data_IF_285553360875
#
_entry.id   IF_285553360875
#
_cell.length_a   1.000
_cell.length_b   1.000
_cell.length_c   1.000
_cell.angle_alpha   90.00
_cell.angle_beta   90.00
_cell.angle_gamma   90.00
#
_symmetry.space_group_name_H-M   'P 1'
#
loop_
_entity.id
_entity.type
_entity.pdbx_description
1 polymer ?
#
# COMPACT_ATOMS: atom_id res chain seq x y z
N UNK A 1 26.63 13.65 -16.87
CA UNK A 1 25.29 13.67 -15.83
C UNK A 1 24.72 11.88 -15.35
N UNK A 2 25.73 11.11 -15.67
CA UNK A 2 25.48 9.94 -14.88
C UNK A 2 25.09 9.34 -14.06
N UNK A 3 25.82 9.39 -13.27
CA UNK A 3 26.36 9.08 -11.79
C UNK A 3 25.00 9.66 -10.46
N UNK A 4 24.20 10.01 -10.83
CA UNK A 4 23.16 10.93 -10.33
C UNK A 4 21.77 10.45 -10.79
N UNK A 5 21.59 10.06 -12.09
CA UNK A 5 20.60 9.15 -12.32
C UNK A 5 20.25 7.54 -11.65
N UNK A 6 21.95 7.05 -11.60
CA UNK A 6 21.96 5.79 -10.78
C UNK A 6 22.03 5.46 -10.09
N UNK A 7 21.97 6.05 -8.84
CA UNK A 7 21.60 6.73 -7.15
C UNK A 7 20.02 6.73 -7.26
N UNK A 8 19.47 7.57 -7.63
CA UNK A 8 18.00 7.46 -7.85
C UNK A 8 17.22 5.98 -7.85
N UNK A 9 18.02 5.63 -9.15
CA UNK A 9 16.97 4.40 -9.51
C UNK A 9 17.39 3.47 -7.92
N UNK A 10 18.72 3.13 -7.83
CA UNK A 10 18.72 2.15 -7.02
C UNK A 10 18.01 2.61 -5.39
N UNK A 11 17.63 3.95 -5.21
CA UNK A 11 17.15 4.35 -3.94
C UNK A 11 15.29 4.13 -4.07
N UNK A 12 14.88 4.19 -5.15
CA UNK A 12 13.36 3.73 -6.16
C UNK A 12 13.51 2.46 -5.85
N UNK A 13 13.92 1.52 -6.21
CA UNK A 13 14.15 0.01 -5.84
C UNK A 13 14.28 -0.42 -4.15
N UNK A 14 15.05 0.23 -3.89
CA UNK A 14 15.05 0.01 -2.48
C UNK A 14 14.24 0.35 -1.86
N UNK A 15 13.59 1.42 -1.89
CA UNK A 15 12.41 1.94 -1.61
C UNK A 15 10.81 1.07 -1.80
N UNK A 16 11.19 0.73 -2.75
CA UNK A 16 9.98 -0.64 -3.64
C UNK A 16 10.10 -1.36 -2.96
N UNK A 17 11.40 -2.10 -2.89
CA UNK A 17 11.30 -3.59 -1.76
C UNK A 17 11.37 -3.54 -0.52
N UNK A 18 11.17 -2.36 0.03
CA UNK A 18 11.04 -2.04 1.98
C UNK A 18 9.74 -2.26 1.84
N UNK A 19 9.22 -1.74 1.30
CA UNK A 19 7.44 -1.32 1.22
C UNK A 19 6.72 -2.41 1.05
N UNK A 20 7.27 -3.23 0.45
CA UNK A 20 6.49 -4.30 0.49
C UNK A 20 6.80 -5.24 1.40
N UNK A 21 8.35 -5.46 1.38
CA UNK A 21 8.48 -6.56 2.95
C UNK A 21 8.06 -5.30 4.39
N UNK A 22 7.75 -4.46 4.26
CA UNK A 22 6.97 -4.24 5.52
C UNK A 22 5.13 -4.32 5.33
N UNK A 23 4.86 -4.65 3.83
CA UNK A 23 3.33 -4.91 4.33
C UNK A 23 3.19 -6.39 4.34
N UNK A 24 4.43 -7.35 3.77
CA UNK A 24 4.39 -8.93 3.89
C UNK A 24 4.26 -9.38 5.10
N UNK A 25 5.13 -7.91 6.36
CA UNK A 25 5.38 -8.45 7.76
C UNK A 25 4.24 -7.80 8.54
N UNK A 26 3.40 -7.15 8.13
CA UNK A 26 2.49 -6.64 9.30
C UNK A 26 1.29 -7.38 9.01
N UNK A 27 0.85 -6.78 10.06
CA UNK A 27 -0.95 -7.86 10.80
C UNK A 27 -1.75 -7.16 11.35
N UNK A 28 -2.81 -8.10 11.66
CA UNK A 28 -4.18 -7.09 12.39
C UNK A 28 -5.05 -6.51 11.31
N UNK A 29 -5.04 -5.36 12.02
CA UNK A 29 -5.92 -4.26 11.35
C UNK A 29 -4.59 -3.45 10.44
N UNK A 30 -4.89 -3.09 9.27
CA UNK A 30 -4.05 -2.45 8.72
C UNK A 30 -4.49 -0.56 7.91
N UNK A 31 -3.76 0.60 8.91
CA UNK A 31 -4.22 1.83 8.89
C UNK A 31 -4.09 2.35 7.30
N UNK A 32 -4.48 2.88 6.08
CA UNK A 32 -4.39 3.51 5.14
C UNK A 32 -4.53 5.43 5.09
N UNK A 33 -3.37 5.55 5.61
CA UNK A 33 -4.05 7.54 5.54
C UNK A 33 -4.09 7.63 4.22
N UNK A 34 -5.14 8.31 3.59
CA UNK A 34 -5.23 9.05 2.43
C UNK A 34 -6.54 10.05 2.51
N UNK A 35 -6.56 11.02 1.75
CA UNK A 35 -7.41 11.92 1.40
C UNK A 35 -8.54 11.38 1.15
N UNK A 36 -10.18 11.40 1.11
CA UNK A 36 -10.70 10.21 1.01
C UNK A 36 -11.33 10.32 -0.57
N UNK A 37 -10.85 11.45 -1.02
CA UNK A 37 -11.17 11.46 -2.56
C UNK A 37 -10.42 10.35 -3.49
N UNK A 38 -9.61 9.93 -2.32
CA UNK A 38 -8.86 8.86 -3.39
C UNK A 38 -9.19 7.25 -3.10
N UNK A 39 -9.32 6.85 -4.09
CA UNK A 39 -10.03 4.94 -3.87
C UNK A 39 -8.74 3.94 -3.69
N UNK A 40 -8.84 4.03 -2.39
CA UNK A 40 -7.95 3.17 -2.22
C UNK A 40 -7.66 1.90 -2.74
N UNK A 41 -8.20 0.92 -2.99
CA UNK A 41 -8.02 -0.23 -3.83
C UNK A 41 -7.85 0.23 -5.14
N UNK A 42 -7.82 1.23 -6.09
CA UNK A 42 -7.45 1.59 -7.41
C UNK A 42 -6.26 2.40 -7.48
N UNK A 43 -5.41 2.46 -6.35
CA UNK A 43 -4.43 3.38 -6.91
C UNK A 43 -3.76 2.88 -7.90
N UNK A 44 -2.91 4.52 -8.27
CA UNK A 44 -1.52 3.91 -9.65
C UNK A 44 -0.99 3.11 -8.90
N UNK A 45 -0.21 2.04 -9.63
CA UNK A 45 1.02 0.82 -9.45
C UNK A 45 1.71 1.83 -9.70
N UNK A 46 2.98 3.02 -10.02
CA UNK A 46 3.65 3.58 -10.26
C UNK A 46 3.66 4.40 -8.55
N UNK A 47 2.43 4.10 -7.68
CA UNK A 47 2.84 4.65 -6.04
C UNK A 47 2.63 3.56 -5.52
N UNK A 48 3.33 3.53 -4.21
CA UNK A 48 3.62 2.99 -3.36
C UNK A 48 2.79 1.78 -2.63
N UNK A 49 1.63 2.45 -2.30
CA UNK A 49 0.19 1.68 -2.53
C UNK A 49 0.14 0.97 -3.37
N UNK A 50 0.29 1.56 -4.22
CA UNK A 50 -0.74 0.83 -5.35
C UNK A 50 0.10 -0.41 -6.21
N UNK A 51 1.42 -0.19 -6.01
CA UNK A 51 2.17 -0.98 -6.70
C UNK A 51 2.72 -2.35 -6.08
N UNK A 52 2.95 -1.93 -4.95
CA UNK A 52 3.67 -2.99 -4.13
C UNK A 52 3.15 -3.01 -2.30
N UNK A 53 2.38 -2.12 -1.89
CA UNK A 53 1.29 -2.41 -0.48
C UNK A 53 0.73 -3.15 -0.56
N UNK A 54 -0.11 -2.69 -1.47
CA UNK A 54 -2.12 -3.22 -0.90
C UNK A 54 -1.59 -4.63 -1.56
N UNK A 55 -1.30 -4.54 -3.14
CA UNK A 55 -1.28 -6.31 -3.62
C UNK A 55 -0.26 -7.21 -2.73
N UNK A 56 0.23 -6.54 -1.47
CA UNK A 56 1.19 -7.51 -0.52
C UNK A 56 0.12 -7.95 0.64
N UNK A 57 -0.51 -7.11 1.26
CA UNK A 57 -1.25 -6.98 2.49
C UNK A 57 -2.76 -7.45 1.74
N UNK A 58 -2.92 -7.30 0.92
CA UNK A 58 -4.43 -8.25 0.37
C UNK A 58 -3.93 -9.80 0.22
N UNK A 59 -2.75 -10.29 0.16
CA UNK A 59 -1.80 -11.47 -0.15
C UNK A 59 -1.41 -12.22 1.32
N UNK A 60 -1.44 -11.14 2.10
CA UNK A 60 -0.75 -11.81 3.76
C UNK A 60 -1.80 -11.91 4.58
N UNK A 61 -1.80 -13.02 5.05
CA UNK A 61 -3.15 -14.05 5.82
C UNK A 61 -3.14 -13.35 7.22
N UNK A 62 -2.05 -13.13 7.70
CA UNK A 62 -2.20 -12.28 9.08
C UNK A 62 -2.80 -10.72 9.09
N UNK A 63 -3.66 -10.53 8.05
CA UNK A 63 -3.78 -9.01 7.72
C UNK A 63 -5.63 -9.83 8.15
N UNK A 64 -6.45 -8.59 8.43
CA UNK A 64 -8.14 -8.93 8.92
C UNK A 64 -8.36 -8.22 8.21
N UNK A 65 -8.01 -6.33 7.80
CA UNK A 65 -8.84 -5.69 7.41
C UNK A 65 -7.90 -4.44 6.94
N UNK A 66 -8.52 -3.96 5.74
CA UNK A 66 -7.33 -2.74 5.70
C UNK A 66 -8.89 -1.38 5.59
N UNK A 67 -8.41 -0.11 6.63
CA UNK A 67 -9.16 0.77 6.96
C UNK A 67 -8.47 1.93 6.21
N UNK A 68 -9.08 2.49 5.51
CA UNK A 68 -9.03 3.43 4.64
C UNK A 68 -9.36 5.09 5.64
N UNK A 69 -8.56 6.35 6.32
CA UNK A 69 -8.96 7.06 6.87
C UNK A 69 -8.53 8.66 6.49
N UNK A 70 -9.43 9.31 6.04
CA UNK A 70 -8.88 10.66 5.86
C UNK A 70 -8.42 11.64 7.06
N UNK A 71 -7.10 12.32 6.54
CA UNK A 71 -6.17 12.16 8.16
C UNK A 71 -6.94 14.11 8.37
N UNK A 72 -6.97 14.50 7.12
CA UNK A 72 -7.46 15.75 7.06
C UNK A 72 -9.11 16.12 7.64
N UNK A 73 -9.88 15.15 8.10
CA UNK A 73 -10.90 15.02 9.04
C UNK A 73 -10.90 14.49 10.35
N UNK A 74 -11.21 15.49 11.00
CA UNK A 74 -10.84 14.92 12.38
C UNK A 74 -11.75 14.47 13.10
N UNK A 75 -12.86 13.91 12.88
CA UNK A 75 -13.73 12.88 12.85
C UNK A 75 -13.80 11.95 12.14
N UNK A 76 -13.24 12.27 10.99
CA UNK A 76 -13.19 10.38 10.50
C UNK A 76 -12.72 9.32 11.32
N UNK A 77 -13.31 7.80 11.36
CA UNK A 77 -13.18 7.08 11.98
C UNK A 77 -12.44 6.14 11.02
N UNK A 78 -12.32 6.09 9.70
CA UNK A 78 -12.41 4.94 8.55
C UNK A 78 -13.53 4.43 7.96
N UNK A 79 -12.94 3.78 7.14
CA UNK A 79 -14.12 2.87 6.38
C UNK A 79 -13.46 1.61 6.00
N UNK A 80 -13.91 -0.01 5.90
CA UNK A 80 -13.31 -0.82 5.17
C UNK A 80 -13.24 -0.52 3.96
N UNK A 81 -11.88 -0.65 3.44
CA UNK A 81 -11.57 -0.68 1.82
C UNK A 81 -11.04 -2.35 1.43
N UNK A 82 -11.00 -2.96 2.37
CA UNK A 82 -10.44 -4.40 2.06
C UNK A 82 -10.55 -5.81 3.08
N UNK A 83 -11.03 -6.91 2.69
CA UNK A 83 -11.02 -7.72 4.41
C UNK A 83 -10.70 -9.29 3.41
N UNK A 84 -10.34 -9.80 3.59
CA UNK A 84 -10.03 -11.41 3.12
C UNK A 84 -11.06 -12.11 2.66
N UNK A 85 -12.12 -11.66 2.71
CA UNK A 85 -13.32 -12.39 1.42
C UNK A 85 -13.65 -11.56 0.65
N UNK A 86 -13.04 -10.39 0.19
CA UNK A 86 -12.45 -9.22 -1.14
C UNK A 86 -11.71 -10.45 -1.97
N UNK A 87 -10.70 -11.34 -1.37
CA UNK A 87 -9.55 -11.60 -2.16
C UNK A 87 -8.79 -11.00 -2.68
N UNK A 88 -7.56 -11.13 -3.00
CA UNK A 88 -6.39 -10.27 -3.19
C UNK A 88 -6.63 -9.55 -4.06
N UNK A 89 -5.79 -8.03 -3.99
CA UNK A 89 -5.86 -7.70 -5.81
C UNK A 89 -5.77 -8.54 -6.64
N UNK A 90 -5.77 -7.92 -7.91
CA UNK A 90 -5.73 -8.41 -8.96
C UNK A 90 -4.20 -8.20 -9.70
N UNK A 91 -3.47 -6.98 -9.39
CA UNK A 91 -1.98 -7.04 -9.72
C UNK A 91 -1.31 -7.55 -8.42
N UNK A 92 0.19 -8.28 -8.39
CA UNK A 92 0.90 -9.22 -8.07
C UNK A 92 1.61 -7.93 -7.64
N UNK A 93 2.42 -7.95 -6.10
CA UNK A 93 3.47 -6.78 -5.72
C UNK A 93 5.08 -6.80 -6.44
N UNK A 94 4.90 -5.69 -6.92
CA UNK A 94 5.83 -6.05 -7.68
C UNK A 94 7.64 -5.30 -7.34
N UNK A 95 7.59 -5.01 -6.26
CA UNK A 95 8.90 -4.18 -5.62
C UNK A 95 9.32 -2.82 -6.34
#
# INVERSE_FOLDING_TARGET
>A
MELGRQSLAKVDQFQKRLSQAFAEASKGTVYFFTKEENEGTCMPDTQAWGGWEFPALTRNRDVKEIIQVDPRQASDKGHVIWTPADGPSYNAPRG
#
